data_IF_220809248295
#
_entry.id   IF_220809248295
#
_cell.length_a   1.000
_cell.length_b   1.000
_cell.length_c   1.000
_cell.angle_alpha   90.00
_cell.angle_beta   90.00
_cell.angle_gamma   90.00
#
_symmetry.space_group_name_H-M   'P 1'
#
loop_
_entity.id
_entity.type
_entity.pdbx_description
1 polymer ?
#
# COMPACT_ATOMS: atom_id res chain seq x y z
N UNK A 1 -21.80 -10.45 -15.06
CA UNK A 1 -20.43 -10.27 -14.17
C UNK A 1 -20.63 -10.31 -12.92
N UNK A 2 -20.96 -11.61 -11.74
CA UNK A 2 -20.53 -10.52 -10.95
C UNK A 2 -19.29 -9.55 -10.32
N UNK A 3 -19.62 -8.19 -10.18
CA UNK A 3 -17.99 -7.49 -9.68
C UNK A 3 -17.73 -8.14 -8.49
N UNK A 4 -16.52 -8.19 -8.14
CA UNK A 4 -15.80 -8.68 -7.51
C UNK A 4 -15.54 -7.38 -6.49
N UNK A 5 -16.19 -7.57 -5.50
CA UNK A 5 -15.48 -6.19 -3.97
C UNK A 5 -13.68 -6.24 -3.89
N UNK A 6 -13.14 -5.59 -4.17
CA UNK A 6 -12.03 -4.82 -3.73
C UNK A 6 -11.71 -4.04 -2.81
N UNK A 7 -11.04 -4.34 -1.69
CA UNK A 7 -10.54 -3.77 -0.25
C UNK A 7 -8.75 -3.68 -0.78
N UNK A 8 -8.29 -1.89 -0.22
CA UNK A 8 -7.19 -1.92 -0.48
C UNK A 8 -7.09 -0.66 0.84
N UNK A 9 -5.76 -0.09 1.20
CA UNK A 9 -5.39 0.45 2.12
C UNK A 9 -4.18 0.93 2.23
N UNK A 10 -4.16 2.03 2.81
CA UNK A 10 -1.78 2.48 3.54
C UNK A 10 -2.76 3.27 4.77
N UNK A 11 -1.77 3.13 5.16
CA UNK A 11 -1.75 3.89 7.01
C UNK A 11 -0.93 5.20 6.72
N UNK A 12 -1.64 6.38 6.86
CA UNK A 12 -0.84 7.63 6.66
C UNK A 12 0.22 7.78 7.91
N UNK A 13 0.70 7.44 7.52
CA UNK A 13 2.24 7.44 8.31
C UNK A 13 2.88 8.60 7.44
N UNK A 14 3.08 8.98 6.29
CA UNK A 14 3.70 9.63 5.66
C UNK A 14 2.84 9.98 4.46
N UNK A 15 3.56 11.10 3.35
CA UNK A 15 3.22 10.87 1.85
C UNK A 15 3.55 9.26 0.86
N UNK A 16 2.55 9.42 0.06
CA UNK A 16 3.17 7.93 -1.04
C UNK A 16 4.41 8.64 -1.66
N UNK A 17 4.64 7.19 -2.29
CA UNK A 17 6.31 7.36 -3.08
C UNK A 17 5.94 6.04 -3.73
N UNK A 18 7.08 6.09 -4.78
CA UNK A 18 6.82 5.04 -5.88
C UNK A 18 7.04 3.95 -5.37
N UNK A 19 6.98 3.32 -4.61
CA UNK A 19 7.58 1.82 -4.02
C UNK A 19 5.45 1.71 -3.62
N UNK A 20 5.05 3.07 -3.36
CA UNK A 20 3.57 2.85 -3.17
C UNK A 20 2.80 2.19 -4.41
N UNK A 21 3.08 3.07 -5.45
CA UNK A 21 2.44 3.36 -6.68
C UNK A 21 2.80 2.18 -7.27
N UNK A 22 3.95 1.57 -7.37
CA UNK A 22 4.03 0.09 -8.20
C UNK A 22 3.51 -1.13 -7.30
N UNK A 23 3.60 -0.62 -5.74
CA UNK A 23 3.33 -1.96 -5.62
C UNK A 23 1.55 -2.30 -5.33
N UNK A 24 1.03 -1.16 -5.98
CA UNK A 24 -0.63 -1.61 -5.55
C UNK A 24 -1.26 -0.65 -6.00
N UNK A 25 -0.97 1.42 -6.18
CA UNK A 25 -1.50 2.20 -6.67
C UNK A 25 -2.05 2.02 -7.82
N UNK A 26 -1.14 1.53 -8.69
CA UNK A 26 -1.04 2.14 -10.25
C UNK A 26 -2.40 0.90 -10.93
N UNK A 27 -2.34 -0.12 -9.94
CA UNK A 27 -3.51 -1.41 -9.82
C UNK A 27 -4.95 -0.85 -9.71
N UNK A 28 -4.89 -0.06 -8.44
CA UNK A 28 -6.08 0.57 -7.70
C UNK A 28 -6.59 1.45 -9.50
N UNK A 29 -5.64 1.99 -9.26
CA UNK A 29 -6.47 3.31 -10.73
C UNK A 29 -7.20 2.45 -11.80
N UNK A 30 -6.19 1.08 -12.14
CA UNK A 30 -6.48 0.46 -13.22
C UNK A 30 -8.22 -0.49 -13.17
N UNK A 31 -7.86 -1.27 -12.00
CA UNK A 31 -9.20 -2.07 -11.45
C UNK A 31 -10.82 -1.52 -10.83
N UNK A 32 -10.37 0.03 -10.68
CA UNK A 32 -12.02 0.83 -10.19
C UNK A 32 -13.15 0.94 -11.25
N UNK A 33 -12.61 0.65 -12.59
CA UNK A 33 -13.53 0.82 -13.58
C UNK A 33 -14.08 -0.47 -13.87
N UNK A 34 -14.02 -1.24 -13.53
CA UNK A 34 -13.94 -2.98 -13.50
C UNK A 34 -14.80 -3.88 -12.20
N UNK A 35 -14.66 -3.08 -10.80
CA UNK A 35 -14.84 -3.45 -9.95
C UNK A 35 -14.84 -2.63 -8.66
N UNK A 36 -16.03 -2.75 -7.77
CA UNK A 36 -16.62 -2.50 -6.27
C UNK A 36 -15.32 -2.25 -6.01
N UNK A 37 -14.74 -0.65 -5.14
CA UNK A 37 -13.40 -0.45 -4.88
C UNK A 37 -13.83 0.24 -3.77
N UNK A 38 -12.86 -0.50 -2.37
CA UNK A 38 -12.87 0.37 -1.34
C UNK A 38 -11.57 0.70 -1.12
N UNK A 39 -11.02 1.86 -0.88
CA UNK A 39 -9.54 2.43 -0.39
C UNK A 39 -9.41 3.33 0.85
N UNK A 40 -8.74 2.16 2.21
CA UNK A 40 -9.25 2.67 3.32
C UNK A 40 -8.36 3.20 3.80
N UNK A 41 -8.22 4.39 4.76
CA UNK A 41 -6.79 5.45 4.77
C UNK A 41 -7.07 4.30 6.79
N UNK A 42 -6.25 4.04 6.92
CA UNK A 42 -6.33 2.74 8.08
C UNK A 42 -5.41 3.49 9.14
N UNK A 43 -5.83 5.04 9.59
CA UNK A 43 -5.43 6.03 10.62
C UNK A 43 -5.44 4.58 11.86
N UNK A 44 -5.94 4.22 12.22
CA UNK A 44 -5.99 3.52 14.14
C UNK A 44 -4.85 2.22 13.68
N UNK A 45 -4.97 1.83 12.27
CA UNK A 45 -3.83 1.19 12.28
C UNK A 45 -2.20 1.60 12.45
N UNK A 46 -2.26 2.77 11.71
CA UNK A 46 -1.31 3.72 12.17
C UNK A 46 -0.81 4.28 13.24
N UNK A 47 -1.56 4.11 14.12
CA UNK A 47 -1.19 3.84 15.26
C UNK A 47 -0.29 2.97 16.32
N UNK A 48 -0.60 1.40 15.60
CA UNK A 48 -0.16 0.51 16.26
C UNK A 48 1.49 0.60 16.36
N UNK A 49 2.16 1.48 15.70
CA UNK A 49 3.67 2.06 15.99
C UNK A 49 3.87 3.53 15.93
N UNK A 50 3.23 4.00 16.04
CA UNK A 50 2.98 5.47 16.01
C UNK A 50 1.69 5.79 17.19
N UNK A 51 1.20 5.59 18.11
CA UNK A 51 0.74 5.52 19.38
C UNK A 51 1.36 6.85 20.44
N UNK A 52 2.54 7.28 20.22
CA UNK A 52 3.05 7.98 21.25
C UNK A 52 3.23 9.41 19.90
N UNK A 53 2.80 9.49 18.96
CA UNK A 53 2.95 10.51 17.99
C UNK A 53 1.54 10.08 17.33
N UNK A 54 0.31 10.94 17.67
CA UNK A 54 -0.79 10.42 16.98
C UNK A 54 -1.36 11.56 15.78
N UNK A 55 -0.17 12.67 16.37
CA UNK A 55 -0.53 13.96 15.42
C UNK A 55 -0.08 13.82 14.11
N UNK A 56 0.82 13.08 14.21
CA UNK A 56 1.54 12.74 12.53
C UNK A 56 0.83 11.77 11.54
N UNK A 57 -0.19 10.75 12.22
CA UNK A 57 -1.34 10.22 11.55
C UNK A 57 -2.00 10.89 11.22
N UNK A 58 -2.75 12.01 11.82
CA UNK A 58 -3.58 12.87 11.69
C UNK A 58 -3.28 13.84 10.48
N UNK A 59 -2.33 14.36 10.57
CA UNK A 59 -1.93 15.49 9.86
C UNK A 59 -1.43 14.47 8.06
N UNK A 60 -1.16 13.54 8.30
CA UNK A 60 -0.92 12.75 7.19
C UNK A 60 -2.55 12.02 6.09
N UNK A 61 -3.42 12.32 7.09
CA UNK A 61 -4.68 11.60 6.64
C UNK A 61 -4.70 12.51 5.08
N UNK A 62 -5.10 14.20 5.09
CA UNK A 62 -5.23 14.75 3.96
C UNK A 62 -4.11 14.61 3.01
N UNK A 63 -2.69 14.03 3.26
CA UNK A 63 -1.78 13.79 2.54
C UNK A 63 -1.89 13.07 1.37
N UNK A 64 -2.33 11.92 2.01
CA UNK A 64 -2.50 10.29 1.63
C UNK A 64 -3.41 10.36 0.74
N UNK A 65 -4.81 11.02 1.37
CA UNK A 65 -6.36 11.24 0.32
C UNK A 65 -6.00 11.91 -1.34
N UNK A 66 -4.84 13.45 -1.10
CA UNK A 66 -4.10 14.09 -1.93
C UNK A 66 -3.32 13.27 -3.09
N UNK A 67 -2.62 12.38 -2.60
CA UNK A 67 -1.77 11.23 -3.01
C UNK A 67 -2.41 10.51 -4.18
N UNK A 68 -3.92 9.58 -3.74
CA UNK A 68 -4.65 8.53 -4.03
C UNK A 68 -5.27 9.38 -5.34
N UNK A 69 -5.67 10.57 -5.08
CA UNK A 69 -6.32 11.42 -6.19
C UNK A 69 -5.94 11.66 -7.20
N UNK A 70 -4.18 12.56 -6.93
CA UNK A 70 -3.53 12.63 -7.75
C UNK A 70 -2.82 11.43 -8.59
N UNK A 71 -2.67 10.58 -8.18
CA UNK A 71 -2.06 9.47 -8.99
C UNK A 71 -3.53 8.94 -9.87
N UNK A 72 -4.73 9.28 -9.76
CA UNK A 72 -5.60 8.94 -10.63
C UNK A 72 -6.83 7.99 -9.68
N UNK A 73 -6.82 7.80 -8.47
CA UNK A 73 -8.47 7.22 -8.40
C UNK A 73 -9.29 8.01 -8.15
N UNK A 74 -10.56 8.05 -8.55
CA UNK A 74 -11.50 8.48 -8.83
C UNK A 74 -13.01 8.54 -7.91
N UNK A 75 -12.84 9.28 -6.82
CA UNK A 75 -13.62 9.03 -5.74
C UNK A 75 -15.40 8.98 -6.12
N UNK A 76 -15.45 9.11 -7.62
CA UNK A 76 -16.84 8.79 -7.98
C UNK A 76 -16.79 6.94 -8.49
N UNK A 77 -15.77 6.58 -8.76
CA UNK A 77 -15.70 5.22 -8.61
C UNK A 77 -15.31 4.24 -7.90
N UNK A 78 -14.43 5.00 -6.94
CA UNK A 78 -13.43 4.48 -5.87
C UNK A 78 -14.23 4.82 -4.48
N UNK A 79 -14.78 4.03 -3.60
CA UNK A 79 -15.23 4.78 -2.17
C UNK A 79 -13.59 4.91 -0.99
N UNK A 80 -13.35 6.11 -1.10
CA UNK A 80 -12.26 6.21 0.27
C UNK A 80 -12.69 6.65 1.34
N UNK A 81 -12.45 5.81 2.20
CA UNK A 81 -12.87 6.13 3.86
C UNK A 81 -11.70 5.67 4.39
N UNK A 82 -12.24 6.42 5.83
CA UNK A 82 -11.15 6.57 7.02
C UNK A 82 -11.81 5.00 7.89
N UNK A 83 -10.41 4.56 8.78
CA UNK A 83 -10.67 3.61 9.50
C UNK A 83 -11.62 3.82 10.59
N UNK A 84 -11.30 5.05 11.29
CA UNK A 84 -11.96 5.09 12.67
C UNK A 84 -13.16 6.09 12.27
N UNK A 85 -13.37 6.49 11.04
CA UNK A 85 -15.10 6.85 10.98
C UNK A 85 -16.44 4.83 11.00
N UNK A 86 -15.09 4.09 11.06
CA UNK A 86 -16.13 2.76 10.51
C UNK A 86 -16.29 2.05 12.19
N UNK A 87 -17.45 2.45 12.70
CA UNK A 87 -17.31 1.50 14.44
C UNK A 87 -17.37 0.18 14.08
N UNK A 88 -17.95 -0.16 13.17
CA UNK A 88 -18.15 -1.96 12.97
C UNK A 88 -16.52 -2.74 12.67
N UNK A 89 -15.75 -2.18 12.28
CA UNK A 89 -14.15 -2.75 12.20
C UNK A 89 -13.97 -3.26 13.68
N UNK A 90 -14.00 -2.06 14.34
CA UNK A 90 -13.29 -2.52 16.21
C UNK A 90 -14.42 -3.63 16.59
N UNK A 91 -15.48 -3.52 15.95
CA UNK A 91 -16.54 -4.38 16.82
C UNK A 91 -16.33 -6.08 16.30
N UNK A 92 -15.93 -6.08 15.07
CA UNK A 92 -15.79 -7.17 14.18
C UNK A 92 -14.10 -7.64 14.82
N UNK A 93 -13.25 -6.84 15.06
CA UNK A 93 -12.06 -7.31 15.87
C UNK A 93 -12.05 -7.60 16.61
N UNK A 94 -13.25 -7.27 17.80
CA UNK A 94 -13.17 -7.70 19.25
C UNK A 94 -13.81 -8.70 19.13
N UNK A 95 -14.99 -9.36 18.12
CA UNK A 95 -15.36 -10.71 17.65
C UNK A 95 -14.48 -11.53 17.30
N UNK A 96 -13.54 -11.31 16.24
CA UNK A 96 -12.36 -12.25 15.92
C UNK A 96 -11.48 -12.55 17.05
N UNK A 97 -11.05 -11.76 17.90
CA UNK A 97 -10.20 -11.39 19.05
C UNK A 97 -10.09 -12.94 19.81
N UNK A 98 -11.66 -13.39 20.34
CA UNK A 98 -12.11 -14.27 20.91
C UNK A 98 -12.09 -15.86 19.86
N UNK A 99 -12.04 -15.86 19.01
CA UNK A 99 -11.60 -17.20 17.84
C UNK A 99 -10.00 -17.23 17.26
N UNK A 100 -9.47 -16.12 17.55
CA UNK A 100 -7.77 -16.27 17.41
C UNK A 100 -6.95 -16.25 18.66
N UNK A 101 -6.36 -17.17 18.71
CA UNK A 101 -5.09 -17.59 19.95
C UNK A 101 -4.14 -16.50 19.83
N UNK A 102 -3.38 -16.17 20.56
CA UNK A 102 -1.78 -15.77 20.74
C UNK A 102 -1.13 -16.11 19.83
N UNK A 103 -0.76 -17.60 20.34
CA UNK A 103 0.30 -18.59 19.63
C UNK A 103 -0.36 -18.39 17.88
N UNK A 104 -1.01 -18.48 17.34
CA UNK A 104 -1.69 -17.98 15.98
C UNK A 104 -1.02 -16.87 15.70
N UNK A 105 -1.45 -15.65 16.19
CA UNK A 105 -0.72 -14.39 15.92
C UNK A 105 0.88 -14.08 16.05
N UNK A 106 1.24 -15.06 16.75
CA UNK A 106 3.02 -14.94 16.67
C UNK A 106 3.57 -15.64 15.56
N UNK A 107 2.87 -17.00 15.55
CA UNK A 107 3.93 -17.52 14.52
C UNK A 107 3.30 -16.93 12.94
N UNK A 108 2.58 -15.71 12.67
CA UNK A 108 2.40 -15.06 11.36
C UNK A 108 3.82 -14.61 10.88
N UNK A 109 4.19 -15.16 10.07
CA UNK A 109 5.63 -14.84 9.35
C UNK A 109 5.62 -12.80 9.33
N UNK A 110 4.91 -12.59 9.05
CA UNK A 110 5.21 -11.22 8.31
C UNK A 110 4.87 -10.31 9.88
N UNK A 111 4.31 -10.84 10.55
CA UNK A 111 4.16 -10.20 12.47
C UNK A 111 5.86 -10.11 12.98
N UNK A 112 6.11 -11.46 13.10
CA UNK A 112 7.52 -11.95 13.57
C UNK A 112 8.80 -11.01 12.75
N UNK A 113 8.29 -10.79 11.56
CA UNK A 113 9.39 -9.76 10.71
C UNK A 113 9.46 -8.50 11.08
N UNK A 114 7.85 -8.00 11.43
CA UNK A 114 7.89 -6.65 11.28
C UNK A 114 8.29 -6.12 13.12
N UNK A 115 8.22 -7.42 14.05
CA UNK A 115 8.86 -7.23 15.23
C UNK A 115 9.93 -6.89 15.35
N UNK A 116 10.79 -7.72 14.93
CA UNK A 116 12.24 -7.85 14.71
C UNK A 116 12.85 -6.45 14.13
N UNK A 117 12.34 -6.00 13.03
CA UNK A 117 12.65 -5.30 12.40
C UNK A 117 12.33 -3.57 12.83
N UNK A 118 11.31 -3.67 13.78
CA UNK A 118 10.75 -2.41 14.70
C UNK A 118 11.81 -2.07 16.28
N UNK A 119 12.13 -3.47 16.39
CA UNK A 119 13.17 -3.69 17.73
C UNK A 119 12.57 -3.34 19.24
N UNK A 120 10.85 -3.80 18.99
CA UNK A 120 10.20 -3.73 20.35
C UNK A 120 10.62 -3.90 21.82
N UNK A 121 11.80 -5.54 21.57
CA UNK A 121 12.13 -5.66 22.40
C UNK A 121 10.76 -6.19 23.90
N UNK A 122 11.02 -6.16 24.98
CA UNK A 122 9.72 -6.18 25.80
C UNK A 122 8.48 -5.23 25.67
N UNK A 123 8.51 -4.13 25.49
CA UNK A 123 7.57 -3.02 24.99
C UNK A 123 6.63 -3.16 23.88
N UNK A 124 6.60 -4.26 23.14
CA UNK A 124 5.80 -4.46 22.04
C UNK A 124 3.97 -3.85 21.95
N UNK A 125 3.66 -2.95 21.95
CA UNK A 125 2.27 -2.66 21.97
C UNK A 125 1.60 -3.93 21.24
N UNK A 126 0.39 -3.85 22.72
CA UNK A 126 -1.09 -5.01 22.27
C UNK A 126 -1.49 -4.35 20.71
N UNK A 127 -1.84 -3.66 20.56
CA UNK A 127 -2.03 -3.04 19.33
C UNK A 127 -1.52 -3.68 18.12
N UNK A 128 -0.02 -3.95 18.18
CA UNK A 128 0.52 -4.53 17.35
C UNK A 128 0.84 -5.46 16.95
N UNK A 129 0.41 -6.44 18.39
CA UNK A 129 -0.05 -7.72 17.84
C UNK A 129 -1.35 -8.15 17.59
N UNK A 130 -2.63 -7.37 17.79
CA UNK A 130 -3.78 -7.17 17.29
C UNK A 130 -3.77 -7.27 15.94
N UNK A 131 -3.19 -6.28 15.15
CA UNK A 131 -3.42 -5.60 14.06
C UNK A 131 -3.97 -6.80 12.58
N UNK A 132 -3.26 -8.14 12.83
CA UNK A 132 -3.64 -8.75 11.84
C UNK A 132 -5.01 -9.15 11.91
N UNK A 133 -5.60 -9.43 13.14
CA UNK A 133 -6.90 -9.37 13.23
C UNK A 133 -7.85 -8.23 13.03
N UNK A 134 -7.08 -7.21 13.52
CA UNK A 134 -8.01 -5.96 12.50
C UNK A 134 -7.90 -6.11 11.19
N UNK A 135 -6.92 -6.30 11.04
CA UNK A 135 -6.70 -6.29 8.91
C UNK A 135 -7.86 -6.69 8.67
N UNK A 136 -8.37 -8.27 9.15
CA UNK A 136 -8.81 -9.25 8.89
C UNK A 136 -10.50 -8.61 8.86
N UNK A 137 -10.80 -8.04 10.24
CA UNK A 137 -12.07 -7.05 10.24
C UNK A 137 -12.03 -6.13 8.95
N UNK A 138 -10.78 -5.59 8.99
CA UNK A 138 -11.15 -4.68 7.95
C UNK A 138 -11.51 -5.12 6.46
N UNK A 139 -11.12 -6.50 5.57
CA UNK A 139 -10.95 -7.44 4.46
C UNK A 139 -12.93 -7.81 4.90
N UNK A 140 -13.02 -8.06 5.77
CA UNK A 140 -14.30 -8.90 6.25
C UNK A 140 -15.48 -8.25 5.97
N UNK A 141 -15.56 -6.70 6.62
CA UNK A 141 -16.58 -6.22 6.88
C UNK A 141 -16.99 -5.62 5.59
N UNK A 142 -16.35 -5.32 4.41
CA UNK A 142 -16.47 -5.33 2.95
C UNK A 142 -16.89 -6.36 2.38
N UNK A 143 -16.86 -7.31 2.99
CA UNK A 143 -17.13 -9.00 2.03
C UNK A 143 -16.43 -8.65 1.14
N UNK A 144 -14.90 -8.65 1.07
CA UNK A 144 -13.76 -8.20 -0.21
C UNK A 144 -13.64 -9.54 -0.48
N UNK A 145 -13.68 -9.55 -1.89
CA UNK A 145 -12.97 -10.83 -2.67
C UNK A 145 -11.48 -10.85 -3.30
N UNK A 146 -11.21 -9.73 -3.75
CA UNK A 146 -10.12 -9.37 -4.37
C UNK A 146 -9.70 -8.20 -3.08
N UNK A 147 -8.34 -8.48 -2.43
CA UNK A 147 -7.12 -7.84 -1.82
C UNK A 147 -5.71 -7.31 -2.62
N UNK A 148 -5.55 -6.02 -2.90
CA UNK A 148 -4.20 -6.05 -3.95
C UNK A 148 -2.96 -5.62 -2.68
N UNK A 149 -2.14 -6.59 -2.40
CA UNK A 149 -1.46 -7.05 -1.87
C UNK A 149 0.23 -6.77 -2.66
N UNK A 150 0.78 -7.01 -1.33
CA UNK A 150 2.89 -7.70 -1.77
C UNK A 150 2.99 -9.00 -1.13
N UNK A 151 3.91 -9.68 -1.46
CA UNK A 151 4.36 -10.64 -1.38
C UNK A 151 4.10 -11.38 0.13
N UNK A 152 5.03 -10.46 0.84
CA UNK A 152 4.66 -10.18 2.17
C UNK A 152 3.75 -9.79 3.17
N UNK A 153 2.38 -10.24 2.31
CA UNK A 153 1.03 -9.75 2.50
C UNK A 153 -0.06 -11.17 2.72
N UNK A 154 0.54 -12.23 1.97
CA UNK A 154 0.06 -13.80 1.69
C UNK A 154 -0.44 -14.36 3.22
N UNK A 155 0.54 -13.97 3.97
CA UNK A 155 0.40 -14.36 5.75
C UNK A 155 -0.67 -14.13 6.44
N UNK A 156 -1.16 -12.73 6.06
CA UNK A 156 -2.28 -11.76 6.64
C UNK A 156 -3.37 -12.40 5.76
N UNK A 157 -3.76 -12.63 4.12
CA UNK A 157 -4.52 -13.36 3.95
C UNK A 157 -5.10 -14.62 3.36
N UNK A 158 -4.15 -15.28 3.91
CA UNK A 158 -3.97 -17.04 4.67
C UNK A 158 -5.26 -16.70 6.09
N UNK A 159 -4.47 -16.04 7.02
CA UNK A 159 -4.75 -16.08 8.54
C UNK A 159 -6.11 -14.83 8.52
N UNK A 160 -6.86 -14.23 7.40
CA UNK A 160 -7.96 -13.35 7.22
C UNK A 160 -9.19 -14.77 7.16
N UNK A 161 -8.40 -15.73 6.12
CA UNK A 161 -9.59 -16.66 5.47
C UNK A 161 -9.68 -17.70 6.27
N UNK A 162 -8.50 -17.92 7.75
CA UNK A 162 -8.89 -18.52 8.89
C UNK A 162 -9.76 -18.46 9.77
N UNK A 163 -9.67 -17.06 9.68
CA UNK A 163 -11.09 -16.10 10.72
C UNK A 163 -12.35 -16.44 10.10
N UNK A 164 -12.09 -16.30 8.89
CA UNK A 164 -13.74 -16.41 7.71
C UNK A 164 -13.98 -17.87 7.89
N UNK A 165 -13.69 -18.62 7.40
CA UNK A 165 -13.67 -20.21 8.33
C UNK A 165 -13.90 -20.52 9.40
N UNK A 166 -13.45 -20.21 10.52
CA UNK A 166 -13.69 -20.42 11.68
C UNK A 166 -15.38 -19.35 11.86
N UNK A 167 -15.50 -18.02 11.96
CA UNK A 167 -16.80 -17.55 12.16
C UNK A 167 -17.44 -17.86 11.66
N UNK A 168 -17.63 -18.42 9.93
CA UNK A 168 -18.78 -18.97 9.22
C UNK A 168 -19.00 -19.89 10.08
N UNK A 169 -18.01 -20.70 10.77
CA UNK A 169 -18.78 -22.44 11.17
C UNK A 169 -19.46 -21.98 12.68
N UNK A 170 -19.85 -20.93 13.05
CA UNK A 170 -20.40 -20.26 14.23
C UNK A 170 -21.66 -19.96 13.61
N UNK A 171 -21.51 -19.27 12.51
CA UNK A 171 -23.23 -18.97 12.39
C UNK A 171 -23.57 -19.83 11.59
N UNK A 172 -25.13 -19.12 11.65
CA UNK A 172 -26.37 -20.83 10.96
C UNK A 172 -26.17 -20.46 9.85
N UNK A 173 -26.29 -19.99 9.21
CA UNK A 173 -25.45 -19.30 7.54
C UNK A 173 -23.77 -18.66 7.05
N UNK A 174 -23.58 -18.75 6.30
CA UNK A 174 -21.90 -18.04 6.31
C UNK A 174 -22.20 -17.08 5.81
N UNK A 175 -21.64 -15.71 6.50
CA UNK A 175 -22.02 -14.56 6.29
C UNK A 175 -20.58 -13.92 5.58
N UNK A 176 -19.85 -14.23 6.07
CA UNK A 176 -18.21 -13.50 5.50
C UNK A 176 -17.96 -14.00 4.22
N UNK A 177 -16.97 -14.04 3.68
CA UNK A 177 -16.27 -14.10 2.38
C UNK A 177 -14.88 -14.27 2.14
N UNK A 178 -14.31 -15.39 1.84
CA UNK A 178 -13.04 -15.74 1.94
C UNK A 178 -12.59 -14.48 0.95
N UNK A 179 -11.54 -14.04 0.71
CA UNK A 179 -10.53 -13.10 -0.13
C UNK A 179 -9.45 -13.66 -0.63
N UNK A 180 -8.97 -13.29 -1.82
CA UNK A 180 -7.71 -13.49 -2.58
C UNK A 180 -6.31 -12.60 -2.72
N UNK A 181 -5.31 -12.79 -2.54
CA UNK A 181 -4.49 -12.00 -2.74
C UNK A 181 -4.33 -11.60 -4.38
N UNK A 182 -4.54 -10.40 -5.14
CA UNK A 182 -3.77 -9.85 -5.99
C UNK A 182 -2.66 -9.01 -6.12
N UNK A 183 -1.52 -10.01 -6.52
CA UNK A 183 -0.20 -9.89 -6.51
C UNK A 183 0.43 -8.82 -7.40
N UNK A 184 1.50 -7.72 -7.25
CA UNK A 184 1.47 -6.79 -8.34
C UNK A 184 2.70 -7.45 -9.31
N UNK A 185 2.29 -7.49 -10.49
CA UNK A 185 3.02 -7.60 -11.66
C UNK A 185 4.62 -7.69 -11.05
N UNK A 186 4.95 -5.87 -10.65
CA UNK A 186 6.11 -5.66 -10.95
C UNK A 186 7.07 -5.90 -9.36
N UNK A 187 7.86 -6.20 -9.30
CA UNK A 187 8.93 -6.83 -8.13
C UNK A 187 9.32 -5.53 -7.39
N UNK A 188 9.19 -5.92 -5.54
CA UNK A 188 9.57 -4.23 -4.87
C UNK A 188 10.51 -4.09 -5.18
N UNK A 189 10.44 -2.28 -5.09
CA UNK A 189 11.38 -1.18 -5.83
C UNK A 189 12.29 -1.38 -4.40
N UNK A 190 13.88 -1.68 -4.78
CA UNK A 190 14.88 -1.17 -3.88
C UNK A 190 14.21 0.25 -3.32
N UNK A 191 15.26 1.11 -2.53
CA UNK A 191 15.57 2.16 -2.19
C UNK A 191 16.55 2.97 -3.18
N UNK A 192 16.38 4.01 -3.21
CA UNK A 192 17.28 5.00 -3.99
C UNK A 192 19.18 4.40 -4.03
N UNK A 193 19.16 4.01 -2.53
CA UNK A 193 20.62 3.84 -2.39
C UNK A 193 20.86 2.37 -2.34
N UNK A 194 20.20 1.41 -3.19
CA UNK A 194 20.37 0.42 -3.60
C UNK A 194 20.38 -0.99 -2.18
N UNK A 195 20.01 -0.20 -1.17
CA UNK A 195 19.78 -1.38 0.01
C UNK A 195 18.31 -1.93 -0.26
N UNK A 196 18.20 -2.75 0.75
CA UNK A 196 16.44 -2.88 1.13
C UNK A 196 15.17 -2.63 0.57
N UNK A 197 14.11 -2.82 1.46
CA UNK A 197 12.85 -2.14 1.11
C UNK A 197 12.86 -0.20 0.79
N UNK A 198 12.39 0.28 -0.18
CA UNK A 198 12.32 1.32 0.15
C UNK A 198 11.70 1.34 0.96
N UNK A 199 12.00 2.60 2.06
CA UNK A 199 11.36 3.14 3.16
C UNK A 199 11.49 4.53 3.74
N UNK A 200 10.53 5.29 4.01
CA UNK A 200 10.64 6.89 4.48
C UNK A 200 11.18 6.76 5.88
N UNK A 201 11.48 5.65 6.84
CA UNK A 201 12.30 5.55 7.91
C UNK A 201 13.72 5.73 7.58
N UNK A 202 13.89 5.23 6.21
CA UNK A 202 15.41 5.02 5.97
C UNK A 202 15.68 6.60 4.95
N UNK A 203 14.67 7.23 4.75
CA UNK A 203 15.03 8.60 3.79
C UNK A 203 15.47 7.78 2.60
N UNK A 204 15.38 6.81 1.87
CA UNK A 204 15.76 6.36 0.27
C UNK A 204 14.41 5.78 -0.27
N UNK A 205 13.43 7.39 -0.14
CA UNK A 205 11.94 6.90 -0.53
C UNK A 205 11.85 8.30 -1.76
N UNK A 206 11.34 8.50 -3.09
CA UNK A 206 11.12 9.03 -3.82
C UNK A 206 9.07 9.23 -3.68
N UNK A 207 8.74 10.49 -3.53
CA UNK A 207 7.85 10.35 -3.33
C UNK A 207 7.02 10.66 -4.51
N UNK A 208 5.57 10.70 -4.57
CA UNK A 208 4.78 11.19 -5.36
C UNK A 208 4.58 12.39 -5.89
N UNK A 209 4.82 13.34 -5.05
CA UNK A 209 4.98 14.62 -4.85
C UNK A 209 6.20 15.73 -5.15
N UNK A 210 7.09 14.79 -5.29
CA UNK A 210 8.80 15.27 -5.44
C UNK A 210 8.79 16.17 -6.36
N UNK A 211 9.65 17.35 -6.23
CA UNK A 211 10.04 18.08 -7.20
C UNK A 211 10.94 17.81 -8.11
N UNK A 212 11.31 18.49 -9.16
CA UNK A 212 12.13 18.18 -10.24
C UNK A 212 13.70 17.94 -10.11
N UNK A 213 14.31 19.16 -9.03
CA UNK A 213 15.02 19.14 -8.03
C UNK A 213 15.56 17.70 -7.05
N UNK A 214 14.03 16.76 -6.50
CA UNK A 214 14.21 16.21 -5.83
C UNK A 214 14.30 14.62 -6.45
N UNK A 215 13.87 14.60 -7.71
CA UNK A 215 14.06 13.55 -8.71
C UNK A 215 15.26 13.50 -9.23
N UNK A 216 15.98 15.00 -9.30
CA UNK A 216 17.34 15.11 -10.01
C UNK A 216 18.15 14.39 -8.88
N UNK A 217 18.24 15.05 -7.74
CA UNK A 217 18.99 14.33 -6.93
C UNK A 217 19.10 12.95 -5.97
N UNK A 218 17.57 12.67 -6.37
CA UNK A 218 17.69 11.01 -6.40
C UNK A 218 18.39 10.24 -6.73
N UNK A 219 17.87 10.49 -8.40
CA UNK A 219 18.61 9.54 -9.53
C UNK A 219 20.03 10.04 -9.49
N UNK A 220 20.60 11.21 -9.33
CA UNK A 220 22.10 11.05 -9.37
C UNK A 220 22.68 10.21 -8.37
N UNK A 221 21.97 10.18 -6.90
CA UNK A 221 22.29 9.52 -5.65
C UNK A 221 22.07 8.04 -6.00
N UNK A 222 21.08 7.55 -6.84
CA UNK A 222 20.73 6.12 -7.31
C UNK A 222 22.06 5.36 -7.13
N UNK A 223 22.29 4.13 -6.60
CA UNK A 223 23.28 2.99 -6.66
C UNK A 223 23.21 2.45 -8.40
N UNK A 224 24.68 2.45 -8.69
CA UNK A 224 25.02 1.68 -10.17
C UNK A 224 26.19 0.96 -9.73
N UNK A 225 26.59 -0.03 -10.85
CA UNK A 225 28.01 -0.76 -10.63
C UNK A 225 29.18 0.25 -10.29
N UNK A 226 29.43 -0.20 -9.15
CA UNK A 226 30.61 0.26 -8.63
C UNK A 226 31.91 -0.11 -9.43
N UNK A 227 31.85 -1.47 -10.56
CA UNK A 227 32.80 -1.36 -11.15
C UNK A 227 33.63 -0.62 -12.55
N UNK A 228 31.76 -0.34 -13.26
CA UNK A 228 31.51 0.71 -13.90
C UNK A 228 32.37 2.03 -14.43
N UNK A 229 33.55 1.74 -13.97
CA UNK A 229 34.22 3.08 -13.97
C UNK A 229 34.56 4.17 -15.28
N UNK A 230 34.92 3.54 -16.62
CA UNK A 230 34.35 4.16 -18.06
C UNK A 230 33.52 3.70 -18.84
N UNK A 231 33.20 4.98 -19.34
CA UNK A 231 32.09 4.25 -20.68
C UNK A 231 32.35 2.85 -21.56
N UNK A 232 33.58 2.92 -21.16
CA UNK A 232 33.93 1.58 -22.41
C UNK A 232 33.84 0.61 -21.44
N UNK A 233 33.67 0.29 -20.05
CA UNK A 233 34.00 -0.81 -19.78
C UNK A 233 32.08 -1.53 -19.65
N UNK A 234 32.63 -3.10 -19.55
CA UNK A 234 31.34 -3.95 -19.46
C UNK A 234 30.84 -3.41 -17.70
N UNK A 235 29.19 -3.05 -18.23
CA UNK A 235 28.73 -3.07 -16.91
C UNK A 235 27.68 -4.00 -16.51
N UNK A 236 27.41 -4.25 -14.95
CA UNK A 236 26.47 -5.05 -14.33
C UNK A 236 25.27 -4.49 -14.49
N UNK A 237 23.88 -5.24 -14.89
CA UNK A 237 22.49 -4.42 -15.00
C UNK A 237 22.09 -4.91 -13.16
N UNK A 238 22.35 -6.81 -12.62
CA UNK A 238 21.79 -7.20 -11.75
C UNK A 238 22.20 -6.40 -10.69
N UNK A 239 21.61 -6.04 -9.74
CA UNK A 239 21.78 -5.22 -8.70
C UNK A 239 21.64 -3.52 -9.03
N UNK A 240 21.67 -2.99 -9.85
CA UNK A 240 21.36 -1.69 -10.71
C UNK A 240 20.10 -1.31 -10.51
N UNK A 241 20.19 -0.09 -9.51
CA UNK A 241 18.86 0.49 -9.00
C UNK A 241 18.26 1.24 -10.22
N UNK A 242 19.16 1.90 -11.21
CA UNK A 242 18.77 2.53 -12.37
C UNK A 242 18.11 1.53 -13.29
N UNK A 243 18.10 0.10 -13.40
CA UNK A 243 17.72 -0.20 -14.78
C UNK A 243 16.65 -0.84 -14.03
N UNK A 244 16.67 -1.36 -12.73
CA UNK A 244 15.32 -1.57 -11.47
C UNK A 244 14.05 -0.76 -12.40
N UNK A 245 14.40 0.66 -11.65
CA UNK A 245 13.46 1.54 -11.65
C UNK A 245 13.31 1.58 -13.41
N UNK A 246 14.03 2.06 -14.70
CA UNK A 246 13.55 1.80 -15.61
C UNK A 246 12.53 0.35 -16.45
N UNK A 247 13.22 -0.22 -15.58
CA UNK A 247 11.89 -1.87 -15.72
C UNK A 247 10.87 -1.41 -15.57
N UNK A 248 10.14 -0.41 -14.08
CA UNK A 248 9.10 0.03 -13.61
C UNK A 248 8.38 0.74 -14.18
N UNK A 249 8.94 1.87 -14.81
CA UNK A 249 8.41 2.90 -14.90
C UNK A 249 8.81 3.52 -16.07
N UNK A 250 9.94 2.79 -17.14
CA UNK A 250 9.94 3.48 -18.97
C UNK A 250 8.98 2.67 -19.53
N UNK A 251 8.29 3.63 -20.48
CA UNK A 251 7.12 3.68 -21.39
C UNK A 251 7.67 2.58 -22.34
N UNK A 252 8.63 2.62 -22.87
CA UNK A 252 9.56 1.91 -24.08
C UNK A 252 10.17 0.65 -23.45
N UNK A 253 9.51 -0.89 -22.98
CA UNK A 253 10.37 -1.87 -22.42
C UNK A 253 11.71 -2.50 -23.36
N UNK A 254 11.27 -1.94 -25.03
CA UNK A 254 12.11 -2.72 -25.68
C UNK A 254 13.55 -1.66 -25.66
N UNK A 255 13.31 -0.20 -25.46
CA UNK A 255 14.73 0.52 -25.63
C UNK A 255 15.23 0.43 -24.29
N UNK A 256 14.80 -0.42 -23.36
CA UNK A 256 14.95 -0.38 -21.61
C UNK A 256 15.96 -1.76 -22.22
N UNK A 257 15.65 -3.08 -22.90
CA UNK A 257 16.25 -3.93 -23.29
C UNK A 257 17.72 -3.81 -23.83
N UNK A 258 17.65 -2.89 -24.86
CA UNK A 258 18.62 -2.07 -25.78
C UNK A 258 19.93 -1.49 -24.85
N UNK A 259 19.57 -0.60 -24.05
CA UNK A 259 19.95 0.58 -22.97
C UNK A 259 20.83 -1.10 -22.17
N UNK A 260 20.52 -2.41 -21.70
CA UNK A 260 20.87 -3.12 -20.83
C UNK A 260 21.89 -3.75 -21.88
N UNK A 261 21.59 -4.38 -22.96
CA UNK A 261 22.42 -5.10 -23.52
C UNK A 261 23.75 -4.02 -23.93
N UNK A 262 23.71 -2.49 -24.18
CA UNK A 262 24.80 -1.82 -24.32
C UNK A 262 25.51 -1.74 -23.18
N UNK A 263 24.65 -1.45 -22.02
CA UNK A 263 25.34 -1.19 -20.58
C UNK A 263 26.42 -2.35 -20.57
N UNK A 264 25.88 -3.91 -20.64
CA UNK A 264 26.71 -4.88 -20.44
C UNK A 264 28.17 -5.24 -21.55
N UNK A 265 27.47 -4.29 -22.95
CA UNK A 265 28.66 -4.28 -23.71
C UNK A 265 30.10 -3.59 -23.75
N UNK A 266 29.67 -2.59 -23.00
CA UNK A 266 30.27 -1.08 -22.65
C UNK A 266 29.90 -0.31 -23.72
N UNK A 267 30.13 1.25 -23.48
CA UNK A 267 29.66 1.76 -24.06
C UNK A 267 28.46 2.98 -23.80
N UNK A 268 27.79 2.36 -23.01
CA UNK A 268 27.04 3.23 -22.48
C UNK A 268 27.00 3.78 -20.85
N UNK A 269 27.14 4.89 -20.67
CA UNK A 269 27.94 4.84 -19.46
C UNK A 269 26.55 5.34 -18.59
N UNK A 270 26.83 5.06 -16.80
CA UNK A 270 25.41 5.81 -15.57
C UNK A 270 24.89 6.33 -15.94
N UNK A 271 25.95 7.93 -16.54
CA UNK A 271 25.67 9.24 -16.77
C UNK A 271 23.92 9.49 -17.65
N UNK A 272 24.25 8.29 -18.61
CA UNK A 272 23.01 8.41 -19.76
C UNK A 272 22.12 7.87 -19.17
N UNK A 273 22.00 6.74 -18.53
CA UNK A 273 21.48 5.83 -17.98
C UNK A 273 20.25 6.76 -16.99
N UNK A 274 20.66 7.07 -16.09
CA UNK A 274 20.22 7.92 -15.16
C UNK A 274 19.15 9.35 -15.62
N UNK A 275 20.02 9.78 -16.90
CA UNK A 275 19.55 11.10 -17.30
C UNK A 275 18.79 10.62 -18.27
N UNK A 276 18.10 9.07 -18.51
CA UNK A 276 16.69 8.28 -19.36
C UNK A 276 15.64 8.24 -18.15
N UNK A 277 16.45 7.63 -17.21
CA UNK A 277 15.30 7.43 -15.81
C UNK A 277 15.07 8.49 -15.17
N UNK A 278 15.77 10.27 -15.17
CA UNK A 278 14.99 11.38 -14.66
C UNK A 278 14.10 11.75 -15.37
N UNK A 279 13.80 11.91 -17.13
CA UNK A 279 13.17 12.11 -17.83
C UNK A 279 11.48 11.60 -17.90
N UNK A 280 11.66 10.24 -17.69
CA UNK A 280 10.97 9.31 -17.53
C UNK A 280 10.16 9.41 -15.79
N UNK A 281 10.92 9.73 -14.89
CA UNK A 281 10.29 9.79 -13.67
C UNK A 281 9.73 11.29 -13.35
N UNK A 282 10.14 12.37 -14.14
CA UNK A 282 9.94 14.06 -14.26
C UNK A 282 8.39 13.73 -14.86
N UNK A 283 8.53 12.91 -16.28
CA UNK A 283 6.63 12.54 -16.73
C UNK A 283 5.87 12.20 -16.19
N UNK A 284 6.30 10.73 -15.27
CA UNK A 284 5.56 10.34 -14.50
C UNK A 284 4.94 11.10 -13.26
N UNK A 285 5.62 11.89 -12.74
CA UNK A 285 5.69 12.77 -11.45
C UNK A 285 4.98 14.03 -11.36
N UNK A 286 5.63 14.54 -12.62
CA UNK A 286 4.96 16.16 -12.82
C UNK A 286 3.63 16.27 -12.81
N UNK A 287 2.72 15.54 -13.68
CA UNK A 287 1.30 15.27 -13.80
C UNK A 287 0.67 15.08 -12.39
N UNK A 288 0.79 14.13 -11.38
CA UNK A 288 0.77 13.84 -10.56
C UNK A 288 0.62 15.01 -9.38
N UNK A 289 1.98 15.46 -9.35
CA UNK A 289 2.28 16.56 -8.33
C UNK A 289 1.39 18.28 -8.46
N UNK A 290 0.86 18.43 -9.82
CA UNK A 290 0.13 19.29 -10.04
C UNK A 290 -1.06 19.11 -10.12
N UNK A 291 -2.02 17.96 -10.14
CA UNK A 291 -2.68 17.55 -9.48
C UNK A 291 -3.01 17.81 -8.20
N UNK A 292 -2.05 16.89 -7.75
CA UNK A 292 -1.88 17.14 -5.89
C UNK A 292 -1.93 18.66 -5.25
N UNK A 293 -1.38 19.48 -5.82
CA UNK A 293 -1.53 21.11 -5.74
C UNK A 293 -2.76 21.57 -5.86
N UNK A 294 -3.36 21.04 -6.65
CA UNK A 294 -4.57 21.55 -6.60
C UNK A 294 -5.70 21.44 -5.92
N UNK A 295 -5.52 19.70 -5.48
CA UNK A 295 -6.62 19.09 -3.98
C UNK A 295 -5.62 19.56 -2.86
N UNK A 296 -4.93 19.93 -2.81
CA UNK A 296 -4.54 20.30 -1.14
C UNK A 296 -4.48 21.87 -1.17
N UNK A 297 -4.77 22.75 -1.85
CA UNK A 297 -5.58 23.99 -1.70
C UNK A 297 -6.47 24.22 -1.33
N UNK A 298 -7.50 23.36 -1.30
CA UNK A 298 -9.05 22.98 -0.96
C UNK A 298 -9.12 21.74 -0.06
N UNK A 299 -8.50 22.35 1.16
CA UNK A 299 -8.43 21.12 2.54
C UNK A 299 -10.15 20.99 2.29
N UNK A 300 -11.02 21.91 2.67
CA UNK A 300 -12.21 21.83 3.08
C UNK A 300 -13.38 20.41 2.00
N UNK A 301 -13.12 20.84 0.46
CA UNK A 301 -13.29 20.09 -0.27
C UNK A 301 -12.47 18.28 -0.77
N UNK A 302 -11.58 18.40 -0.35
CA UNK A 302 -11.05 17.15 0.07
C UNK A 302 -11.39 16.26 1.32
N UNK A 303 -11.55 17.00 2.38
CA UNK A 303 -12.06 16.46 3.28
C UNK A 303 -13.31 16.15 3.42
N UNK A 304 -13.87 16.71 2.37
CA UNK A 304 -15.70 16.36 2.58
C UNK A 304 -15.70 14.83 1.12
N UNK A 305 -14.86 14.74 0.17
CA UNK A 305 -14.65 13.53 -0.53
C UNK A 305 -14.14 12.28 1.24
N UNK A 306 -13.81 12.11 1.29
CA UNK A 306 -13.57 11.23 2.43
C UNK A 306 -14.54 11.30 3.60
N UNK A 307 -14.92 12.08 3.82
CA UNK A 307 -16.56 12.14 4.77
C UNK A 307 -17.74 11.35 4.22
N UNK A 308 -17.97 11.74 3.17
CA UNK A 308 -19.23 11.45 2.25
C UNK A 308 -18.82 9.51 1.75
N UNK A 309 -17.37 9.50 1.29
CA UNK A 309 -16.76 7.37 1.38
C UNK A 309 -16.98 7.32 2.61
N UNK A 310 -17.04 7.33 3.81
CA UNK A 310 -16.55 6.98 4.77
C UNK A 310 -18.33 6.84 5.34
N UNK A 311 -19.05 7.93 4.87
CA UNK A 311 -20.56 7.41 4.95
C UNK A 311 -20.87 6.40 4.48
N UNK A 312 -21.10 6.24 2.98
CA UNK A 312 -21.44 5.50 2.25
C UNK A 312 -20.40 3.57 2.75
N UNK A 313 -19.06 3.81 3.52
CA UNK A 313 -18.23 2.14 3.31
C UNK A 313 -19.22 2.04 4.98
N UNK A 314 -19.48 3.29 6.09
CA UNK A 314 -20.32 2.91 7.20
C UNK A 314 -21.42 2.18 7.08
N UNK A 315 -22.38 2.27 6.09
CA UNK A 315 -23.35 1.84 5.51
C UNK A 315 -23.40 -0.11 5.40
N UNK A 316 -22.35 0.04 4.52
CA UNK A 316 -21.73 -1.38 3.87
C UNK A 316 -21.31 -2.28 4.90
N UNK A 317 -20.14 -1.65 6.26
CA UNK A 317 -19.71 -2.13 6.78
C UNK A 317 -20.67 -2.59 8.08
N UNK A 318 -20.94 -2.10 8.66
CA UNK A 318 -22.17 -2.17 9.21
C UNK A 318 -23.49 -2.74 9.31
N UNK A 319 -23.62 -3.58 8.14
CA UNK A 319 -25.01 -4.29 7.11
C UNK A 319 -24.06 -5.80 7.70
N UNK A 320 -22.63 -5.83 7.27
CA UNK A 320 -21.82 -6.71 7.49
C UNK A 320 -21.80 -7.37 9.19
N UNK A 321 -21.88 -6.55 9.88
CA UNK A 321 -21.15 -6.64 11.67
C UNK A 321 -23.29 -7.26 11.66
N UNK A 322 -24.00 -6.35 11.54
CA UNK A 322 -25.13 -6.87 11.94
C UNK A 322 -26.04 -8.21 11.62
N UNK A 323 -25.48 -8.65 10.51
CA UNK A 323 -25.51 -10.16 10.05
C UNK A 323 -24.99 -11.09 10.76
N UNK A 324 -23.68 -10.62 11.41
CA UNK A 324 -22.20 -11.55 12.21
C UNK A 324 -22.90 -11.87 13.28
N UNK A 325 -23.48 -10.60 14.20
CA UNK A 325 -24.37 -10.64 15.17
C UNK A 325 -25.31 -11.20 15.38
N UNK A 326 -26.70 -10.69 14.24
CA UNK A 326 -27.45 -11.78 14.59
C UNK A 326 -27.47 -13.29 13.94
N UNK A 327 -26.23 -13.73 13.45
CA UNK A 327 -25.80 -15.41 13.63
C UNK A 327 -24.79 -15.65 14.80
N UNK A 328 -24.46 -15.04 15.07
CA UNK A 328 -23.96 -15.24 16.54
C UNK A 328 -25.25 -15.03 18.21
N UNK A 329 -26.53 -14.52 17.58
CA UNK A 329 -27.58 -14.54 18.48
C UNK A 329 -27.31 -13.41 19.47
N UNK A 330 -26.61 -12.15 18.83
CA UNK A 330 -26.19 -10.84 19.67
C UNK A 330 -27.00 -9.82 19.16
N UNK A 331 -27.36 -10.34 18.30
CA UNK A 331 -28.75 -8.88 17.70
C UNK A 331 -30.19 -10.00 17.57
N UNK A 332 -31.37 -9.22 17.61
CA UNK A 332 -32.34 -9.99 17.53
C UNK A 332 -32.88 -9.36 15.85
#
# INVERSE_FOLDING_TARGET
MNQSTILTGDRPTGPLHLGHYVGSLRQRVALQHDHQQFVLIADLQGLTDNGSNPQKIHDNIPEVLADYLAAGIDPHLTTICLQSALPALAELTVLYMNIVTVARVERNPTVKNEIAQKGFARSLPVGFMVYPISQAADITAFKAGLVPVGDDQLPMIEQTNEIVHKMNSLLSTPVLRHCQAMLSQTSRLPGIDGNAKMSKSLGNTLTLSASEEEIHRAVCAMYTDPNHLRVSDPGCVEGNVVFTYLDAFHPDPAKVTVMKAHYQQGGLGDRACKHELEICLQELIAPMRERRNTFIQDKGALMAILREGSERARAVTQTTLDEVKRGLGLLN
#
